data_IF_076230392902
#
_entry.id   IF_076230392902
#
_cell.length_a   1.000
_cell.length_b   1.000
_cell.length_c   1.000
_cell.angle_alpha   90.00
_cell.angle_beta   90.00
_cell.angle_gamma   90.00
#
_symmetry.space_group_name_H-M   'P 1'
#
loop_
_entity.id
_entity.type
_entity.pdbx_description
1 polymer ?
#
# COMPACT_ATOMS: atom_id res chain seq x y z
N UNK A 1 -14.44 -11.77 -1.01
CA UNK A 1 -13.57 -11.70 -2.07
C UNK A 1 -12.85 -10.62 -2.47
N UNK A 2 -11.71 -11.19 -2.98
CA UNK A 2 -10.71 -10.50 -3.78
C UNK A 2 -11.34 -9.71 -5.49
N UNK A 3 -11.02 -8.75 -5.75
CA UNK A 3 -11.62 -8.46 -7.46
C UNK A 3 -10.90 -9.79 -8.08
N UNK A 4 -11.89 -9.77 -9.11
CA UNK A 4 -11.19 -10.81 -10.33
C UNK A 4 -9.83 -10.79 -10.82
N UNK A 5 -9.07 -9.40 -10.97
CA UNK A 5 -8.14 -8.93 -11.58
C UNK A 5 -6.85 -9.15 -10.47
N UNK A 6 -7.44 -9.38 -9.17
CA UNK A 6 -6.49 -9.36 -8.21
C UNK A 6 -6.71 -10.89 -7.83
N UNK A 7 -7.21 -11.90 -7.90
CA UNK A 7 -7.15 -13.09 -7.61
C UNK A 7 -6.48 -14.03 -9.08
N UNK A 8 -6.92 -13.23 -10.18
CA UNK A 8 -6.20 -14.05 -10.97
C UNK A 8 -4.49 -13.43 -11.58
N UNK A 9 -4.50 -12.44 -10.82
CA UNK A 9 -2.69 -12.06 -10.73
C UNK A 9 -2.16 -12.76 -9.47
N UNK A 10 -2.89 -13.14 -9.14
CA UNK A 10 -2.03 -13.65 -7.95
C UNK A 10 -1.63 -15.58 -7.76
N UNK A 11 -2.72 -16.08 -8.73
CA UNK A 11 -3.00 -17.31 -8.71
C UNK A 11 -2.28 -17.72 -9.76
N UNK A 12 -2.68 -16.84 -11.35
CA UNK A 12 -1.37 -17.15 -11.99
C UNK A 12 -0.20 -17.23 -12.07
N UNK A 13 0.36 -16.11 -11.15
CA UNK A 13 1.67 -16.17 -10.57
C UNK A 13 2.17 -17.32 -9.94
N UNK A 14 1.33 -17.95 -8.72
CA UNK A 14 1.55 -19.15 -8.29
C UNK A 14 1.69 -20.38 -9.42
N UNK A 15 1.02 -20.32 -9.76
CA UNK A 15 0.88 -21.46 -11.44
C UNK A 15 2.27 -21.17 -12.18
N UNK A 16 2.50 -20.20 -12.82
CA UNK A 16 4.04 -19.46 -13.45
C UNK A 16 5.25 -20.51 -12.53
N UNK A 17 5.31 -20.29 -11.18
CA UNK A 17 6.16 -20.72 -10.49
C UNK A 17 6.25 -22.37 -10.44
N UNK A 18 5.01 -23.55 -11.26
CA UNK A 18 4.91 -24.38 -11.11
C UNK A 18 6.43 -25.22 -12.22
N UNK A 19 6.35 -24.69 -12.88
CA UNK A 19 7.16 -24.39 -14.33
C UNK A 19 6.86 -25.72 -15.11
N UNK A 20 5.93 -25.76 -15.59
CA UNK A 20 5.34 -26.94 -16.63
C UNK A 20 4.59 -26.09 -18.18
N UNK A 21 5.41 -26.15 -18.56
CA UNK A 21 4.55 -25.04 -20.25
C UNK A 21 3.87 -23.93 -20.32
N UNK A 22 3.11 -23.89 -20.58
CA UNK A 22 1.95 -22.81 -20.88
C UNK A 22 1.00 -22.87 -19.59
N UNK A 23 0.11 -21.58 -19.59
CA UNK A 23 -0.83 -20.81 -18.56
C UNK A 23 -1.77 -22.40 -18.71
N UNK A 24 -2.21 -22.43 -19.89
CA UNK A 24 -3.61 -23.37 -20.17
C UNK A 24 -3.19 -24.51 -19.86
N UNK A 25 -2.33 -25.25 -20.38
CA UNK A 25 -1.67 -26.37 -19.77
C UNK A 25 -1.91 -26.71 -18.32
N UNK A 26 -1.13 -25.78 -17.75
CA UNK A 26 -0.95 -25.57 -15.78
C UNK A 26 -2.76 -26.11 -15.64
N UNK A 27 -3.58 -24.86 -15.98
CA UNK A 27 -4.68 -24.72 -15.51
C UNK A 27 -5.41 -25.60 -15.76
N UNK A 28 -5.15 -26.38 -17.27
CA UNK A 28 -5.98 -27.67 -17.42
C UNK A 28 -5.84 -28.92 -16.00
N UNK A 29 -4.28 -28.93 -15.66
CA UNK A 29 -3.96 -29.97 -15.20
C UNK A 29 -4.37 -29.92 -13.88
N UNK A 30 -4.46 -28.95 -13.36
CA UNK A 30 -4.65 -28.55 -11.71
C UNK A 30 -3.74 -28.72 -10.91
N UNK A 31 -2.57 -28.75 -11.08
CA UNK A 31 -1.25 -28.84 -10.16
C UNK A 31 -1.60 -29.16 -8.41
N UNK A 32 -1.04 -30.27 -7.84
CA UNK A 32 -1.56 -30.04 -6.69
C UNK A 32 -0.68 -29.73 -5.83
N UNK A 33 0.71 -29.03 -6.05
CA UNK A 33 1.42 -28.32 -5.66
C UNK A 33 0.50 -26.90 -5.31
N UNK A 34 -0.32 -26.46 -5.61
CA UNK A 34 -0.95 -24.82 -5.70
C UNK A 34 -2.32 -25.02 -4.38
N UNK A 35 -2.19 -25.01 -3.62
CA UNK A 35 -2.73 -25.13 -2.30
C UNK A 35 -3.40 -23.89 -1.79
N UNK A 36 -4.59 -24.29 -0.64
CA UNK A 36 -5.54 -23.44 -0.10
C UNK A 36 -6.32 -22.89 -1.05
N UNK A 37 -6.76 -23.71 -2.58
CA UNK A 37 -7.71 -23.32 -3.19
C UNK A 37 -9.32 -23.85 -3.07
N UNK A 38 -10.60 -23.78 -2.70
CA UNK A 38 -11.53 -24.49 -2.91
C UNK A 38 -11.74 -24.80 -4.26
N UNK A 39 -12.82 -26.41 -4.34
CA UNK A 39 -13.37 -26.48 -6.02
C UNK A 39 -13.70 -25.37 -6.93
N UNK A 40 -14.50 -24.52 -5.63
CA UNK A 40 -15.59 -23.20 -6.48
C UNK A 40 -14.19 -22.12 -6.81
N UNK A 41 -13.18 -22.22 -6.07
CA UNK A 41 -11.96 -21.23 -6.75
C UNK A 41 -11.72 -21.41 -8.30
N UNK A 42 -11.13 -22.94 -8.02
CA UNK A 42 -10.85 -23.61 -9.30
C UNK A 42 -11.76 -23.61 -10.42
N UNK A 43 -12.55 -23.53 -10.13
CA UNK A 43 -13.90 -23.48 -10.82
C UNK A 43 -14.22 -21.74 -11.59
N UNK A 44 -13.70 -21.03 -10.74
CA UNK A 44 -13.52 -19.69 -10.65
C UNK A 44 -13.09 -18.92 -11.62
N UNK A 45 -11.36 -19.54 -11.16
CA UNK A 45 -10.09 -19.19 -11.88
C UNK A 45 -9.98 -19.40 -13.65
N UNK A 46 -10.83 -20.87 -13.81
CA UNK A 46 -11.26 -21.65 -15.44
C UNK A 46 -12.03 -20.54 -16.17
N UNK A 47 -13.38 -20.45 -15.63
CA UNK A 47 -13.75 -19.66 -15.72
C UNK A 47 -13.55 -18.13 -16.40
N UNK A 48 -13.22 -17.90 -15.38
CA UNK A 48 -12.20 -15.92 -15.77
C UNK A 48 -11.21 -16.30 -17.03
N UNK A 49 -10.39 -17.59 -17.10
CA UNK A 49 -9.66 -17.73 -18.56
C UNK A 49 -10.36 -18.01 -19.44
N UNK A 50 -11.45 -18.95 -19.46
CA UNK A 50 -12.22 -19.24 -20.94
C UNK A 50 -12.60 -17.88 -21.47
N UNK A 51 -13.41 -16.65 -20.20
CA UNK A 51 -13.90 -15.38 -20.73
C UNK A 51 -12.88 -14.84 -21.32
N UNK A 52 -11.70 -14.74 -21.03
CA UNK A 52 -10.79 -14.31 -21.77
C UNK A 52 -10.76 -12.47 -21.81
N UNK A 53 -11.16 -12.20 -20.46
CA UNK A 53 -11.66 -10.80 -20.59
C UNK A 53 -10.16 -10.26 -19.23
N UNK A 54 -9.40 -11.47 -18.79
CA UNK A 54 -7.94 -11.18 -18.52
C UNK A 54 -6.78 -11.88 -18.52
N UNK A 55 -6.91 -12.48 -20.39
CA UNK A 55 -5.84 -12.63 -20.84
C UNK A 55 -4.40 -11.96 -20.44
N UNK A 56 -4.49 -10.53 -20.56
CA UNK A 56 -3.14 -9.85 -19.96
C UNK A 56 -2.60 -10.41 -18.70
N UNK A 57 -3.78 -10.07 -17.41
CA UNK A 57 -3.70 -10.00 -16.28
C UNK A 57 -2.97 -11.52 -15.78
N UNK A 58 -3.97 -12.53 -16.97
CA UNK A 58 -3.43 -13.83 -16.67
C UNK A 58 -1.72 -14.55 -16.99
N UNK A 59 -1.55 -13.80 -18.17
CA UNK A 59 0.05 -13.71 -18.49
C UNK A 59 0.90 -13.30 -17.84
N UNK A 60 0.77 -12.04 -17.48
CA UNK A 60 1.13 -10.99 -16.90
C UNK A 60 1.97 -12.10 -15.24
N UNK A 61 0.88 -12.67 -14.72
CA UNK A 61 1.34 -12.77 -13.56
C UNK A 61 2.00 -14.15 -13.76
N UNK A 62 1.06 -15.08 -14.51
CA UNK A 62 2.83 -16.56 -15.13
C UNK A 62 4.07 -16.00 -15.06
N UNK A 63 4.14 -15.22 -16.21
CA UNK A 63 5.46 -15.04 -16.12
C UNK A 63 6.76 -14.34 -15.10
N UNK A 64 5.87 -13.50 -14.21
CA UNK A 64 6.40 -13.37 -12.82
C UNK A 64 6.65 -14.76 -12.30
N UNK A 65 5.74 -15.41 -12.27
CA UNK A 65 6.09 -16.65 -11.37
C UNK A 65 7.06 -17.54 -11.66
N UNK A 66 7.18 -17.88 -13.52
CA UNK A 66 8.56 -17.98 -14.28
C UNK A 66 9.57 -17.31 -14.08
N UNK A 67 9.53 -16.25 -13.61
CA UNK A 67 10.55 -15.38 -13.46
C UNK A 67 11.14 -15.76 -12.09
N UNK A 68 9.97 -15.97 -11.40
CA UNK A 68 10.70 -16.40 -9.67
C UNK A 68 11.57 -17.95 -9.48
N UNK A 69 10.48 -18.95 -10.62
CA UNK A 69 11.04 -20.07 -10.70
C UNK A 69 12.44 -19.88 -11.43
N UNK A 70 12.75 -19.34 -12.01
CA UNK A 70 14.68 -19.02 -12.66
C UNK A 70 15.30 -18.54 -12.07
N UNK A 71 15.09 -17.53 -11.30
CA UNK A 71 15.82 -15.83 -9.68
C UNK A 71 16.36 -17.35 -9.39
N UNK A 72 18.35 -17.15 -9.20
CA UNK A 72 19.08 -17.65 -8.21
C UNK A 72 18.47 -17.18 -6.84
N UNK A 73 18.12 -15.87 -6.55
CA UNK A 73 17.58 -15.42 -5.40
C UNK A 73 16.14 -16.23 -5.08
N UNK A 74 15.38 -16.38 -6.24
CA UNK A 74 13.89 -17.29 -5.95
C UNK A 74 14.35 -18.60 -5.55
N UNK A 75 13.42 -19.52 -6.86
CA UNK A 75 13.40 -20.68 -6.37
C UNK A 75 14.45 -21.48 -7.11
N UNK A 76 15.83 -20.67 -7.86
CA UNK A 76 16.72 -21.02 -8.80
C UNK A 76 16.68 -22.70 -9.58
N UNK A 77 15.39 -22.88 -10.12
CA UNK A 77 15.19 -23.70 -11.12
C UNK A 77 14.23 -24.92 -10.26
N UNK A 78 13.97 -24.76 -8.96
CA UNK A 78 13.79 -25.92 -8.20
C UNK A 78 12.27 -26.03 -8.02
N UNK A 79 11.91 -27.06 -8.35
CA UNK A 79 10.33 -26.93 -8.02
C UNK A 79 9.62 -27.07 -7.01
N UNK A 80 8.73 -25.66 -6.45
CA UNK A 80 7.93 -26.10 -5.48
C UNK A 80 7.38 -27.42 -4.80
N UNK A 81 7.31 -27.30 -3.09
CA UNK A 81 6.42 -28.62 -2.59
C UNK A 81 5.01 -28.55 -2.88
N UNK A 82 5.06 -26.74 -2.31
CA UNK A 82 3.78 -26.65 -1.75
C UNK A 82 4.11 -24.71 -2.21
N UNK A 83 2.68 -24.33 -3.25
CA UNK A 83 2.44 -22.98 -2.93
C UNK A 83 1.31 -22.61 -2.51
N UNK A 84 0.86 -22.13 -1.21
CA UNK A 84 -0.01 -21.81 -0.55
C UNK A 84 -0.33 -19.88 -1.27
N UNK A 85 -1.91 -19.89 -1.91
CA UNK A 85 -2.69 -19.07 -1.75
C UNK A 85 -3.13 -18.52 -0.53
N UNK A 86 -2.85 -17.15 -0.41
CA UNK A 86 -2.93 -16.72 1.41
C UNK A 86 -4.05 -15.82 1.19
N UNK A 87 -4.88 -15.52 0.05
CA UNK A 87 -5.90 -14.54 -0.40
C UNK A 87 -5.93 -13.27 0.91
N UNK A 88 -7.01 -12.72 1.68
CA UNK A 88 -7.34 -12.11 2.19
C UNK A 88 -6.67 -12.65 3.54
N UNK A 89 -6.32 -13.26 3.80
CA UNK A 89 -5.74 -13.91 4.94
C UNK A 89 -5.00 -12.83 5.55
N UNK A 90 -4.85 -12.11 6.97
CA UNK A 90 -3.68 -11.32 7.52
C UNK A 90 -3.20 -12.01 8.05
N UNK A 91 -1.79 -12.50 7.59
CA UNK A 91 -0.93 -12.77 8.67
C UNK A 91 -0.68 -12.20 10.09
N UNK A 92 -0.98 -13.42 11.20
CA UNK A 92 -0.81 -12.54 12.21
C UNK A 92 0.99 -12.21 13.07
N UNK A 93 0.93 -11.98 13.58
CA UNK A 93 2.26 -10.88 13.95
C UNK A 93 2.62 -9.96 13.98
N UNK A 94 3.46 -9.10 14.87
CA UNK A 94 3.95 -7.65 14.75
C UNK A 94 4.75 -7.00 13.56
N UNK A 95 5.49 -8.18 12.82
CA UNK A 95 6.69 -7.68 11.89
C UNK A 95 5.87 -8.62 10.47
N UNK A 96 4.14 -8.71 10.37
CA UNK A 96 3.53 -9.61 9.00
C UNK A 96 3.88 -9.26 7.79
N UNK A 97 4.80 -9.17 7.17
CA UNK A 97 4.86 -8.61 5.70
C UNK A 97 4.00 -9.78 4.73
N UNK A 98 3.44 -8.73 4.23
CA UNK A 98 2.29 -8.85 3.38
C UNK A 98 2.81 -10.09 2.22
N UNK A 99 1.96 -11.54 2.15
CA UNK A 99 2.63 -12.03 1.65
C UNK A 99 1.26 -12.73 1.20
N UNK A 100 0.66 -12.81 -0.34
CA UNK A 100 -0.62 -13.11 -1.46
C UNK A 100 0.16 -14.85 -1.46
N UNK A 101 1.18 -15.26 -1.40
CA UNK A 101 1.62 -16.57 -1.80
C UNK A 101 2.42 -16.81 -0.92
N UNK A 102 2.44 -17.97 -0.26
CA UNK A 102 3.86 -18.68 0.40
C UNK A 102 4.05 -20.05 -0.01
N UNK A 103 5.80 -20.20 -0.52
CA UNK A 103 6.05 -21.03 -1.48
C UNK A 103 7.21 -22.02 -0.41
N UNK A 104 6.96 -22.87 0.17
CA UNK A 104 7.49 -24.29 1.18
C UNK A 104 7.53 -23.99 2.56
N UNK A 105 6.99 -22.64 2.56
CA UNK A 105 6.60 -22.06 3.97
C UNK A 105 8.17 -21.18 3.99
N UNK A 106 9.03 -20.76 3.02
CA UNK A 106 10.29 -20.22 3.16
C UNK A 106 10.11 -19.05 2.86
N UNK A 107 9.29 -18.82 1.51
CA UNK A 107 10.00 -17.75 0.35
C UNK A 107 8.44 -17.12 0.53
N UNK A 108 8.25 -15.85 0.75
CA UNK A 108 7.28 -14.37 0.82
C UNK A 108 6.62 -13.85 -0.35
N UNK A 109 5.69 -13.98 -0.91
CA UNK A 109 5.31 -13.43 -2.28
C UNK A 109 4.23 -12.04 -1.80
N UNK A 110 4.24 -10.83 -2.26
CA UNK A 110 3.48 -10.04 -2.71
C UNK A 110 3.18 -9.71 -3.94
N UNK A 111 2.09 -10.26 -4.53
CA UNK A 111 1.28 -9.96 -5.59
C UNK A 111 1.13 -8.82 -5.99
N UNK A 112 1.99 -7.49 -6.54
CA UNK A 112 1.67 -5.90 -6.71
C UNK A 112 1.79 -5.40 -8.54
N UNK A 113 0.15 -5.42 -8.55
CA UNK A 113 -0.07 -4.90 -9.92
C UNK A 113 -0.70 -3.76 -9.82
N UNK A 114 0.38 -2.38 -10.92
CA UNK A 114 -0.14 -1.30 -11.08
C UNK A 114 -0.20 -0.47 -9.84
N UNK A 115 0.50 -0.36 -8.90
CA UNK A 115 0.36 0.50 -7.02
C UNK A 115 1.61 0.52 -6.82
N UNK A 116 1.61 2.33 -6.76
CA UNK A 116 3.07 2.77 -6.18
C UNK A 116 2.98 2.84 -4.12
N UNK A 117 1.50 2.47 -4.19
CA UNK A 117 1.19 2.90 -2.54
C UNK A 117 1.85 1.62 -2.06
N UNK A 118 2.92 2.20 -0.61
CA UNK A 118 3.47 1.21 0.25
C UNK A 118 2.84 0.91 1.39
N UNK A 119 1.93 2.01 2.11
CA UNK A 119 1.49 1.71 3.12
C UNK A 119 -0.17 2.51 3.01
N UNK A 120 -1.49 2.08 3.70
CA UNK A 120 -2.63 2.35 3.42
C UNK A 120 -3.12 2.53 4.86
N UNK A 121 -2.54 2.97 5.99
CA UNK A 121 -2.73 3.06 7.51
C UNK A 121 -4.22 4.50 7.99
N UNK A 122 -4.63 4.25 9.01
CA UNK A 122 -4.91 5.41 9.92
C UNK A 122 -3.85 6.52 9.83
N UNK A 123 -4.31 7.81 9.24
CA UNK A 123 -3.27 8.81 9.73
C UNK A 123 -2.46 8.80 11.43
N UNK A 124 -3.22 8.51 12.14
CA UNK A 124 -2.85 8.44 13.79
C UNK A 124 -1.78 7.25 13.46
N UNK A 125 -1.78 5.69 13.36
CA UNK A 125 -1.30 4.93 12.93
C UNK A 125 0.30 5.26 12.20
N UNK A 126 0.11 5.75 11.25
CA UNK A 126 1.18 6.40 10.49
C UNK A 126 1.95 7.64 11.53
N UNK A 127 1.50 8.47 12.05
CA UNK A 127 2.06 9.72 12.60
C UNK A 127 2.37 9.35 13.96
N UNK A 128 1.31 8.80 14.86
CA UNK A 128 2.44 8.59 16.36
C UNK A 128 2.65 7.10 16.24
N UNK A 129 1.73 6.54 15.68
CA UNK A 129 2.18 4.96 15.91
C UNK A 129 3.48 4.31 15.39
N UNK A 130 4.39 5.35 14.46
CA UNK A 130 5.12 5.25 13.35
C UNK A 130 5.38 3.81 12.69
N UNK A 131 4.13 3.55 12.01
CA UNK A 131 3.55 2.36 11.47
C UNK A 131 3.88 1.12 12.47
N UNK A 132 3.71 1.53 13.92
CA UNK A 132 4.09 0.12 14.66
C UNK A 132 2.81 -0.28 15.20
N UNK A 133 2.51 -1.73 15.43
CA UNK A 133 1.27 -2.33 15.97
C UNK A 133 0.67 -2.18 17.30
N UNK A 134 2.14 -1.00 18.01
CA UNK A 134 1.27 -0.38 19.32
C UNK A 134 -0.14 0.25 19.63
N UNK A 135 -0.68 -0.15 20.12
CA UNK A 135 -1.89 0.37 20.14
C UNK A 135 -2.40 2.32 20.32
N UNK A 136 -2.68 2.87 19.18
CA UNK A 136 -3.41 3.99 19.09
C UNK A 136 -4.75 4.37 18.78
N UNK A 137 -5.00 5.32 19.09
CA UNK A 137 -6.37 5.86 19.09
C UNK A 137 -6.63 6.05 17.57
N UNK A 138 -7.00 5.39 16.82
CA UNK A 138 -7.65 5.86 15.41
C UNK A 138 -8.84 5.82 15.11
N UNK A 139 -9.82 5.92 16.32
CA UNK A 139 -11.11 6.10 16.60
C UNK A 139 -11.86 7.38 16.33
N UNK A 140 -11.01 8.18 16.27
CA UNK A 140 -11.23 9.63 15.95
C UNK A 140 -11.00 10.04 14.43
N UNK A 141 -11.95 11.06 14.35
CA UNK A 141 -11.32 11.53 12.51
C UNK A 141 -10.12 12.07 12.97
N UNK A 142 -9.37 12.05 12.04
CA UNK A 142 -7.67 13.12 11.93
C UNK A 142 -8.00 14.51 11.61
N UNK A 143 -9.11 14.82 10.69
CA UNK A 143 -9.38 15.91 10.10
C UNK A 143 -9.47 16.93 11.37
N UNK A 144 -10.58 16.11 12.41
CA UNK A 144 -11.06 16.79 13.45
C UNK A 144 -10.34 17.33 14.32
N UNK A 145 -9.40 15.85 14.25
CA UNK A 145 -8.20 16.14 15.53
C UNK A 145 -7.00 17.30 15.65
N UNK A 146 -6.29 17.45 13.81
CA UNK A 146 -5.68 17.93 13.67
C UNK A 146 -5.98 19.66 13.05
N UNK A 147 -7.15 19.72 12.41
CA UNK A 147 -7.19 20.51 11.81
C UNK A 147 -9.28 21.03 12.74
N UNK A 148 -9.66 20.98 13.44
CA UNK A 148 -10.94 21.16 13.99
C UNK A 148 -11.85 22.33 13.36
N UNK A 149 -11.09 23.36 13.26
CA UNK A 149 -11.84 24.90 12.67
C UNK A 149 -11.46 24.67 11.17
N UNK A 150 -10.84 24.34 10.27
CA UNK A 150 -10.73 24.14 9.37
C UNK A 150 -11.60 23.03 8.62
N UNK A 151 -11.80 21.74 9.34
CA UNK A 151 -12.62 20.47 8.79
C UNK A 151 -14.45 21.22 8.77
N UNK A 152 -14.26 21.90 10.38
CA UNK A 152 -15.68 22.56 10.66
C UNK A 152 -16.42 23.57 8.78
N UNK A 153 -14.97 24.57 8.56
CA UNK A 153 -15.38 25.38 8.06
C UNK A 153 -15.43 24.86 6.67
N UNK A 154 -14.94 24.21 6.33
CA UNK A 154 -15.24 23.67 4.98
C UNK A 154 -16.76 22.57 5.09
N UNK A 155 -16.91 21.92 6.06
CA UNK A 155 -18.35 21.37 6.23
C UNK A 155 -19.52 22.03 6.30
N UNK A 156 -19.31 23.48 6.77
CA UNK A 156 -20.42 24.56 6.79
C UNK A 156 -20.67 24.97 5.11
N UNK A 157 -19.70 25.30 4.53
CA UNK A 157 -19.34 25.91 3.32
C UNK A 157 -20.24 24.41 2.21
N UNK A 158 -19.98 23.43 2.53
CA UNK A 158 -20.29 22.07 1.53
C UNK A 158 -22.01 21.87 2.13
N UNK A 159 -22.61 21.99 2.96
CA UNK A 159 -23.37 22.04 4.10
C UNK A 159 -24.72 22.89 3.57
N UNK A 160 -24.16 24.37 3.39
CA UNK A 160 -24.91 25.38 2.68
C UNK A 160 -24.96 25.55 1.50
N UNK A 161 -24.52 24.59 0.71
CA UNK A 161 -24.60 24.56 -0.92
C UNK A 161 -26.07 23.78 -1.43
N UNK A 162 -26.55 23.14 -0.50
CA UNK A 162 -27.93 22.60 -0.67
C UNK A 162 -29.05 22.10 0.17
N UNK A 163 -30.13 22.42 -0.47
CA UNK A 163 -31.35 23.14 0.80
C UNK A 163 -31.90 21.85 1.18
N UNK A 164 -31.78 20.35 0.90
CA UNK A 164 -32.63 19.47 1.10
C UNK A 164 -32.07 18.28 2.21
N UNK A 165 -30.99 18.40 2.58
CA UNK A 165 -30.47 17.91 3.84
C UNK A 165 -30.08 18.38 5.16
N UNK A 166 -31.47 17.86 5.85
CA UNK A 166 -31.14 18.22 7.60
C UNK A 166 -29.88 18.20 8.12
N UNK A 167 -29.10 18.95 7.95
CA UNK A 167 -27.72 18.37 8.41
C UNK A 167 -27.43 18.73 10.17
N UNK A 168 -26.74 18.20 10.67
CA UNK A 168 -26.27 19.05 12.20
C UNK A 168 -25.25 19.72 11.98
N UNK A 169 -25.61 21.06 12.82
CA UNK A 169 -24.65 22.54 12.92
C UNK A 169 -22.89 22.18 12.87
N UNK A 170 -22.47 21.27 13.53
CA UNK A 170 -21.06 20.80 13.69
C UNK A 170 -20.96 19.38 13.12
N UNK A 171 -19.52 19.25 12.61
CA UNK A 171 -19.23 18.35 11.48
C UNK A 171 -18.79 16.81 12.27
N UNK A 172 -18.79 17.04 13.62
CA UNK A 172 -18.59 15.84 14.53
C UNK A 172 -19.85 15.14 14.89
N UNK A 173 -21.18 15.72 14.64
CA UNK A 173 -22.34 15.45 14.61
C UNK A 173 -22.59 14.47 14.03
N UNK A 174 -22.72 14.47 12.70
CA UNK A 174 -22.92 13.61 11.22
C UNK A 174 -22.82 12.39 11.58
N UNK A 175 -24.48 12.22 11.87
CA UNK A 175 -24.28 10.29 11.56
C UNK A 175 -23.89 9.93 9.99
N UNK A 176 -23.92 8.46 10.72
CA UNK A 176 -23.55 7.61 9.08
C UNK A 176 -24.66 7.71 7.82
N UNK A 177 -26.00 7.68 8.36
CA UNK A 177 -26.69 8.26 6.91
C UNK A 177 -25.97 9.47 6.28
N UNK A 178 -25.71 10.77 7.51
CA UNK A 178 -25.82 12.13 6.84
C UNK A 178 -24.36 12.36 6.46
N UNK A 179 -23.53 11.04 6.61
CA UNK A 179 -22.11 11.20 5.91
C UNK A 179 -22.34 10.73 4.50
N UNK A 180 -22.78 9.72 4.45
CA UNK A 180 -23.37 8.94 3.03
C UNK A 180 -23.92 10.22 2.06
N UNK A 181 -24.95 10.35 2.52
CA UNK A 181 -25.55 11.41 1.85
C UNK A 181 -24.68 12.50 1.32
N UNK A 182 -24.07 13.30 2.14
CA UNK A 182 -23.13 14.33 2.13
C UNK A 182 -22.05 13.65 0.94
N UNK A 183 -21.27 12.69 1.13
CA UNK A 183 -20.74 12.10 0.19
C UNK A 183 -20.91 12.04 -1.21
N UNK A 184 -22.23 11.23 -1.24
CA UNK A 184 -23.13 10.93 -2.42
C UNK A 184 -22.97 12.63 -3.14
N UNK A 185 -23.46 13.26 -2.44
CA UNK A 185 -23.83 15.04 -3.10
C UNK A 185 -22.60 15.47 -3.66
N UNK A 186 -21.47 14.86 -2.93
CA UNK A 186 -20.20 15.40 -3.21
C UNK A 186 -19.23 14.18 -4.27
N UNK A 187 -19.71 13.72 -4.67
CA UNK A 187 -18.43 12.49 -5.45
C UNK A 187 -18.57 13.30 -6.96
N UNK A 188 -18.45 14.52 -7.27
CA UNK A 188 -18.03 15.58 -8.50
C UNK A 188 -17.04 16.18 -8.09
N UNK A 189 -17.44 17.25 -8.65
CA UNK A 189 -16.65 18.91 -7.68
C UNK A 189 -16.63 19.20 -6.47
N UNK A 190 -15.89 19.75 -5.80
CA UNK A 190 -16.51 20.70 -4.51
C UNK A 190 -17.05 21.73 -5.17
N UNK A 191 -18.07 22.26 -4.08
CA UNK A 191 -19.21 23.62 -4.55
C UNK A 191 -18.29 24.94 -4.06
N UNK A 192 -18.55 25.77 -5.07
CA UNK A 192 -17.23 27.15 -5.45
C UNK A 192 -16.94 27.37 -3.99
N UNK A 193 -18.05 27.76 -3.02
CA UNK A 193 -17.84 28.26 -1.73
C UNK A 193 -17.05 27.06 -0.97
N UNK A 194 -16.28 26.08 -1.07
CA UNK A 194 -15.75 24.81 -0.17
C UNK A 194 -14.67 24.72 -1.38
N UNK A 195 -13.96 25.33 -1.91
CA UNK A 195 -12.65 25.09 -2.98
C UNK A 195 -11.55 25.74 -1.77
N UNK A 196 -11.87 26.87 -1.22
CA UNK A 196 -11.03 27.70 -0.53
C UNK A 196 -10.61 27.49 0.88
N UNK A 197 -11.73 26.72 1.82
CA UNK A 197 -11.96 26.16 2.85
C UNK A 197 -11.66 24.82 2.66
N UNK A 198 -11.35 24.02 1.52
CA UNK A 198 -10.60 22.88 1.34
C UNK A 198 -9.22 23.25 0.84
N UNK A 199 -8.72 23.86 0.12
CA UNK A 199 -7.32 24.77 0.17
C UNK A 199 -6.44 24.97 1.53
N UNK A 200 -7.63 25.71 2.63
CA UNK A 200 -6.97 25.62 3.55
C UNK A 200 -7.02 24.69 5.04
N UNK A 201 -7.97 23.83 4.65
CA UNK A 201 -7.68 22.58 4.92
C UNK A 201 -6.81 21.73 4.77
N UNK A 202 -6.19 21.57 3.51
CA UNK A 202 -5.29 20.88 3.21
C UNK A 202 -3.49 21.36 3.71
N UNK A 203 -4.00 22.80 3.78
CA UNK A 203 -2.68 23.27 4.21
C UNK A 203 -2.70 23.27 5.64
N UNK A 204 -3.22 23.41 6.66
CA UNK A 204 -3.17 23.37 7.94
C UNK A 204 -2.76 21.67 8.55
N UNK A 205 -3.60 20.27 7.93
CA UNK A 205 -3.17 19.43 8.35
C UNK A 205 -2.40 18.91 7.68
N UNK A 206 -1.64 19.58 6.45
CA UNK A 206 -0.27 18.71 5.81
C UNK A 206 0.59 19.52 6.52
N UNK A 207 0.42 20.74 7.15
CA UNK A 207 1.80 21.39 8.34
C UNK A 207 1.79 21.13 9.78
N UNK A 208 0.33 20.47 10.47
CA UNK A 208 0.21 20.22 11.83
C UNK A 208 0.35 18.48 11.31
N UNK A 209 0.37 17.14 10.67
CA UNK A 209 0.88 16.17 10.56
C UNK A 209 2.13 16.32 10.46
N UNK A 210 2.80 16.95 9.68
CA UNK A 210 4.29 16.54 9.75
C UNK A 210 4.81 17.25 10.64
N UNK A 211 4.50 18.35 11.20
CA UNK A 211 5.22 18.64 12.60
C UNK A 211 4.69 17.63 13.66
N UNK A 212 4.08 17.05 13.80
CA UNK A 212 3.45 16.14 14.71
C UNK A 212 4.08 14.77 14.34
N UNK A 213 4.69 14.49 13.01
CA UNK A 213 5.59 13.74 13.10
C UNK A 213 6.91 13.58 13.24
N UNK A 214 7.28 14.69 12.47
CA UNK A 214 8.92 15.09 12.94
C UNK A 214 8.68 15.16 14.50
N UNK A 215 8.07 15.71 14.90
CA UNK A 215 8.15 15.31 16.89
C UNK A 215 8.25 14.23 17.25
N UNK A 216 7.27 13.21 17.08
CA UNK A 216 7.42 11.82 16.94
C UNK A 216 8.45 10.88 16.40
N UNK A 217 9.08 11.36 15.52
CA UNK A 217 10.45 10.90 15.03
C UNK A 217 11.99 11.59 16.32
N UNK A 218 11.85 12.49 16.37
CA UNK A 218 13.00 13.53 17.02
C UNK A 218 13.02 12.19 18.90
N UNK A 219 12.24 11.59 19.38
CA UNK A 219 12.20 10.72 20.22
C UNK A 219 12.03 8.95 20.18
N UNK A 220 12.07 8.76 18.57
CA UNK A 220 12.28 7.52 18.41
C UNK A 220 13.42 6.98 17.53
N UNK A 221 13.26 6.24 16.29
CA UNK A 221 14.63 5.46 15.61
C UNK A 221 14.03 5.48 14.29
N UNK A 222 14.66 6.65 13.73
CA UNK A 222 14.18 7.14 11.93
C UNK A 222 15.01 6.17 11.50
N UNK A 223 15.64 5.03 11.49
CA UNK A 223 16.06 4.10 10.24
C UNK A 223 14.82 3.16 10.90
N UNK A 224 14.71 2.64 11.88
CA UNK A 224 13.51 1.84 11.84
C UNK A 224 12.01 2.12 11.00
N UNK A 225 12.23 3.53 11.28
CA UNK A 225 11.13 4.16 10.37
C UNK A 225 11.60 4.13 8.85
N UNK A 226 12.40 4.31 8.59
CA UNK A 226 12.67 4.18 7.25
C UNK A 226 12.53 2.62 6.71
N UNK A 227 12.87 1.30 7.71
CA UNK A 227 12.57 0.11 7.20
C UNK A 227 10.70 0.28 7.15
N UNK A 228 10.07 0.49 7.96
CA UNK A 228 8.79 0.18 8.38
C UNK A 228 7.97 0.82 6.62
N UNK A 229 8.76 2.08 6.62
CA UNK A 229 7.80 2.53 5.21
C UNK A 229 8.51 1.93 4.30
N UNK A 230 9.76 1.30 3.81
CA UNK A 230 9.90 0.41 2.54
C UNK A 230 9.67 -0.93 2.90
N UNK A 231 8.80 -1.24 3.75
CA UNK A 231 8.42 -3.16 4.24
C UNK A 231 9.82 -3.50 3.98
N UNK A 232 10.54 -2.83 4.66
CA UNK A 232 11.93 -4.04 5.20
C UNK A 232 11.65 -4.81 6.49
N UNK A 233 11.53 -5.93 6.67
CA UNK A 233 10.96 -6.30 8.17
C UNK A 233 11.95 -7.69 8.12
N UNK A 234 12.03 -8.43 9.30
CA UNK A 234 12.53 -9.72 9.72
C UNK A 234 12.72 -10.74 8.60
N UNK A 235 12.13 -10.54 8.09
CA UNK A 235 12.76 -11.88 6.69
C UNK A 235 12.84 -11.28 5.31
N UNK A 236 13.62 -11.92 4.56
CA UNK A 236 12.82 -11.26 3.91
C UNK A 236 12.26 -11.78 2.43
N UNK A 237 11.66 -11.15 1.75
CA UNK A 237 10.49 -11.35 0.87
C UNK A 237 10.49 -10.78 -0.36
N UNK A 238 9.39 -10.74 -1.54
CA UNK A 238 9.69 -10.60 -2.49
C UNK A 238 8.67 -10.32 -3.16
N UNK A 239 8.66 -8.73 -4.01
CA UNK A 239 7.60 -8.12 -4.63
C UNK A 239 7.95 -8.54 -6.21
N UNK A 240 6.02 -9.29 -6.65
CA UNK A 240 5.99 -9.76 -8.19
C UNK A 240 4.81 -9.25 -8.65
N UNK A 241 4.86 -8.57 -9.80
CA UNK A 241 3.89 -8.05 -10.45
C UNK A 241 4.29 -7.30 -11.43
N UNK A 242 3.64 -6.20 -11.53
CA UNK A 242 3.63 -5.24 -13.26
C UNK A 242 3.78 -3.60 -12.24
N UNK A 243 4.43 -2.88 -12.96
CA UNK A 243 4.09 -1.26 -12.63
C UNK A 243 4.12 -0.75 -14.37
N UNK A 244 3.95 0.67 -14.60
CA UNK A 244 3.67 1.13 -16.15
C UNK A 244 4.67 1.16 -17.05
N UNK A 245 5.95 0.54 -16.22
CA UNK A 245 7.18 0.80 -16.65
C UNK A 245 7.93 -0.60 -17.09
N UNK A 246 6.97 -1.23 -16.73
CA UNK A 246 7.04 -3.34 -16.76
C UNK A 246 7.05 -4.14 -15.58
N UNK A 247 7.52 -5.38 -16.06
CA UNK A 247 7.70 -6.48 -14.66
C UNK A 247 8.29 -5.96 -13.70
N UNK A 248 8.14 -5.67 -12.39
CA UNK A 248 8.52 -5.56 -11.30
C UNK A 248 8.53 -6.98 -10.36
N UNK A 249 9.88 -7.16 -10.16
CA UNK A 249 10.29 -8.45 -9.74
C UNK A 249 11.50 -8.07 -9.09
N UNK A 250 11.20 -7.88 -7.42
CA UNK A 250 12.23 -7.54 -6.39
C UNK A 250 12.50 -8.38 -4.95
N UNK A 251 13.54 -8.65 -5.22
CA UNK A 251 14.02 -8.78 -3.68
C UNK A 251 13.93 -7.86 -2.94
N UNK A 252 13.36 -8.10 -1.39
CA UNK A 252 13.44 -6.96 -0.48
C UNK A 252 14.46 -7.86 0.81
N UNK A 253 15.72 -6.59 1.26
CA UNK A 253 16.49 -6.75 2.25
C UNK A 253 15.71 -6.95 3.33
N UNK A 254 16.18 -7.51 4.41
CA UNK A 254 16.15 -7.53 5.70
C UNK A 254 16.88 -6.14 6.40
N UNK A 255 16.43 -5.88 7.55
CA UNK A 255 16.97 -4.87 8.57
C UNK A 255 18.82 -5.12 8.94
N UNK A 256 19.07 -6.69 8.87
CA UNK A 256 20.51 -7.00 8.79
C UNK A 256 21.74 -6.74 7.86
N UNK A 257 21.15 -7.17 6.56
CA UNK A 257 21.53 -6.64 4.98
C UNK A 257 21.56 -5.21 4.71
N UNK A 258 20.71 -4.79 5.00
CA UNK A 258 19.98 -3.01 5.13
C UNK A 258 21.52 -2.46 5.33
N UNK A 259 22.12 -2.88 6.72
CA UNK A 259 22.84 -2.26 7.58
C UNK A 259 24.31 -2.73 7.28
N UNK A 260 23.99 -3.60 6.81
CA UNK A 260 25.94 -3.90 6.28
C UNK A 260 25.67 -3.33 4.63
N UNK A 261 24.85 -2.91 4.02
CA UNK A 261 25.16 -2.27 2.84
C UNK A 261 25.03 -0.69 2.92
N UNK A 262 24.20 -0.19 3.93
CA UNK A 262 23.50 1.26 3.96
C UNK A 262 23.90 1.73 5.27
N UNK A 263 23.87 3.04 4.88
CA UNK A 263 24.14 4.20 6.52
C UNK A 263 22.91 4.68 6.57
N UNK A 264 22.17 5.17 7.27
CA UNK A 264 21.03 6.25 7.50
C UNK A 264 21.94 7.49 7.92
N UNK A 265 21.94 8.66 6.97
CA UNK A 265 22.14 9.65 7.50
C UNK A 265 21.05 10.82 8.02
N UNK A 266 20.12 10.93 7.11
CA UNK A 266 19.08 12.06 7.52
C UNK A 266 17.99 11.00 7.41
N UNK A 267 17.01 11.80 8.10
CA UNK A 267 15.53 11.20 7.49
C UNK A 267 14.50 12.63 7.80
N UNK A 268 14.44 13.26 6.83
CA UNK A 268 13.53 14.56 6.81
C UNK A 268 11.86 14.13 6.08
N UNK A 269 10.85 14.83 6.91
CA UNK A 269 9.23 14.97 7.12
C UNK A 269 8.92 16.68 6.66
N UNK A 270 8.16 16.72 5.78
CA UNK A 270 7.98 18.22 5.48
C UNK A 270 6.57 18.41 5.18
N UNK A 271 5.56 19.18 5.04
CA UNK A 271 4.72 19.53 4.81
C UNK A 271 4.78 19.39 3.03
N UNK A 272 3.48 19.48 2.71
CA UNK A 272 3.90 19.57 0.93
C UNK A 272 2.36 19.76 0.31
N UNK A 273 2.97 20.80 -0.45
CA UNK A 273 1.70 21.02 -1.20
C UNK A 273 1.04 20.56 -2.04
N UNK A 274 -0.74 20.24 -2.41
CA UNK A 274 -1.16 19.44 -3.33
C UNK A 274 -3.06 19.53 -3.40
N UNK A 275 -3.28 18.93 -3.97
CA UNK A 275 -4.73 18.94 -4.42
C UNK A 275 -5.80 18.80 -3.14
N UNK A 276 -5.09 17.65 -2.08
CA UNK A 276 -5.15 17.00 -0.78
C UNK A 276 -4.22 17.03 0.43
N UNK A 277 -4.59 17.10 1.55
CA UNK A 277 -3.39 17.24 2.67
C UNK A 277 -2.40 16.25 2.46
N UNK A 278 -1.14 16.31 2.21
CA UNK A 278 0.37 16.21 1.67
C UNK A 278 1.56 15.89 2.51
N UNK A 279 1.88 15.01 3.19
CA UNK A 279 3.14 15.21 3.74
C UNK A 279 4.67 14.39 2.74
N UNK A 280 5.46 15.45 2.82
CA UNK A 280 6.69 14.70 2.04
C UNK A 280 7.66 14.31 3.06
N UNK A 281 8.57 13.42 2.39
CA UNK A 281 9.32 11.89 3.81
C UNK A 281 10.07 11.96 2.65
N UNK A 282 11.74 11.97 2.89
CA UNK A 282 13.15 11.70 2.58
C UNK A 282 13.78 11.35 3.41
N UNK A 283 14.24 10.21 3.31
CA UNK A 283 16.01 9.41 3.68
C UNK A 283 16.82 9.53 2.73
N UNK A 284 18.23 10.21 3.42
CA UNK A 284 19.51 10.47 3.00
C UNK A 284 20.26 9.49 3.62
N UNK A 285 20.55 8.73 2.90
CA UNK A 285 21.80 7.48 3.05
C UNK A 285 23.01 7.37 2.50
N UNK A 286 23.86 6.84 2.78
CA UNK A 286 25.77 6.35 2.37
C UNK A 286 25.09 4.92 2.19
N UNK A 287 26.06 4.72 0.64
CA UNK A 287 26.18 3.13 0.13
C UNK A 287 27.66 2.82 0.75
N UNK A 288 27.68 2.06 1.93
CA UNK A 288 28.60 1.17 2.23
C UNK A 288 30.14 1.50 1.31
N UNK A 289 29.94 0.48 0.15
CA UNK A 289 30.73 -0.06 -0.73
C UNK A 289 31.44 0.73 -1.84
N UNK A 290 30.46 1.73 -1.76
CA UNK A 290 31.19 3.46 -2.59
C UNK A 290 30.94 4.35 -2.02
N UNK A 291 30.95 4.87 -0.72
CA UNK A 291 30.85 5.93 -0.13
C UNK A 291 29.76 7.20 -0.92
N UNK A 292 28.45 6.63 -1.47
CA UNK A 292 27.92 7.87 -2.20
C UNK A 292 26.60 7.77 -1.78
N UNK A 293 26.52 9.25 -1.46
CA UNK A 293 25.34 9.35 -0.33
C UNK A 293 24.06 9.63 -1.96
N UNK A 294 23.18 9.33 -1.16
CA UNK A 294 21.63 8.38 -1.89
C UNK A 294 20.50 8.97 -1.56
N UNK A 295 19.73 9.21 -2.13
CA UNK A 295 17.83 9.88 -1.40
C UNK A 295 16.75 8.99 -1.99
N UNK A 296 16.35 8.25 -1.15
CA UNK A 296 14.83 8.08 -0.76
C UNK A 296 13.77 8.89 -0.84
N UNK A 297 12.66 8.84 -1.83
CA UNK A 297 11.76 9.64 -1.41
C UNK A 297 11.04 9.25 -1.85
N UNK A 298 8.97 9.95 -0.78
CA UNK A 298 8.00 9.79 -1.11
C UNK A 298 7.43 10.83 -0.53
N UNK A 299 5.48 10.50 -0.68
CA UNK A 299 5.18 11.04 0.15
C UNK A 299 4.05 10.50 0.85
N UNK A 300 2.88 11.26 1.83
CA UNK A 300 2.04 10.77 2.15
C UNK A 300 0.65 11.58 1.50
N UNK A 301 -0.20 11.19 1.35
CA UNK A 301 -1.68 11.73 1.16
C UNK A 301 -2.63 11.27 1.84
N UNK A 302 -3.51 12.63 2.93
CA UNK A 302 -4.09 12.25 3.99
C UNK A 302 -5.56 12.43 3.00
N UNK A 303 -6.37 11.25 3.18
CA UNK A 303 -7.70 11.08 2.35
C UNK A 303 -8.88 11.11 2.94
N UNK A 304 -9.98 11.43 2.81
CA UNK A 304 -10.75 10.40 3.09
C UNK A 304 -11.43 9.24 2.36
N UNK A 305 -11.35 8.05 3.29
CA UNK A 305 -12.00 6.58 2.78
C UNK A 305 -13.47 6.53 2.00
N UNK A 306 -13.32 6.08 1.01
CA UNK A 306 -14.80 6.01 0.31
C UNK A 306 -15.89 7.32 -0.05
N UNK A 307 -15.05 8.70 -0.17
CA UNK A 307 -15.56 9.83 -0.44
C UNK A 307 -15.59 10.53 0.58
N UNK A 308 -15.69 12.47 0.07
CA UNK A 308 -15.75 13.27 1.15
C UNK A 308 -16.57 13.22 2.22
N UNK A 309 -16.29 13.16 3.49
CA UNK A 309 -16.85 13.11 4.79
C UNK A 309 -17.49 11.91 4.77
N UNK A 310 -17.11 10.52 4.14
CA UNK A 310 -17.97 9.33 4.26
C UNK A 310 -17.61 8.98 5.18
N UNK A 311 -16.36 8.42 5.81
CA UNK A 311 -15.43 7.56 6.39
C UNK A 311 -14.37 8.78 7.13
N UNK A 312 -13.68 8.12 8.23
CA UNK A 312 -12.56 8.78 8.77
C UNK A 312 -11.17 8.66 7.59
N UNK A 313 -10.44 9.55 7.54
CA UNK A 313 -9.46 9.60 6.32
C UNK A 313 -8.96 8.82 6.70
N UNK A 314 -8.32 8.02 5.69
CA UNK A 314 -6.74 7.26 5.45
C UNK A 314 -5.16 7.89 5.01
N UNK A 315 -4.31 7.43 5.41
CA UNK A 315 -3.12 7.74 5.15
C UNK A 315 -2.22 7.01 3.67
N UNK A 316 -2.46 7.27 2.91
CA UNK A 316 -1.58 6.63 1.44
C UNK A 316 -0.15 7.11 1.65
N UNK A 317 0.57 5.91 2.01
CA UNK A 317 2.08 6.44 1.63
C UNK A 317 2.54 5.45 0.31
N UNK A 318 3.09 6.95 -0.36
CA UNK A 318 3.54 6.20 -1.58
C UNK A 318 5.21 6.35 -1.77
N UNK A 319 5.67 5.68 -2.75
CA UNK A 319 7.56 5.67 -3.08
C UNK A 319 7.10 6.85 -4.43
N UNK A 320 8.11 7.63 -4.21
CA UNK A 320 8.58 8.61 -5.20
C UNK A 320 9.75 8.28 -6.26
N UNK A 321 10.52 7.71 -5.68
CA UNK A 321 12.09 7.30 -5.90
C UNK A 321 11.49 5.95 -6.98
N UNK A 322 12.11 5.71 -8.10
CA UNK A 322 12.35 4.46 -9.29
C UNK A 322 12.47 3.23 -8.27
N UNK A 323 11.93 1.92 -8.21
CA UNK A 323 12.54 0.92 -7.35
C UNK A 323 13.83 0.40 -7.89
N UNK A 324 14.61 0.76 -8.33
CA UNK A 324 16.14 0.33 -8.89
C UNK A 324 16.95 1.45 -7.64
N UNK A 325 16.35 2.48 -7.63
CA UNK A 325 17.00 3.45 -6.79
C UNK A 325 16.81 3.15 -5.33
N UNK A 326 16.02 2.74 -4.62
CA UNK A 326 15.64 2.26 -3.27
C UNK A 326 16.50 1.15 -2.37
N UNK A 327 16.94 1.61 -1.22
CA UNK A 327 17.95 1.08 -0.54
C UNK A 327 17.32 -0.54 -0.34
N UNK A 328 17.85 -1.53 -0.19
CA UNK A 328 17.30 -2.77 -0.20
C UNK A 328 16.32 -3.22 -0.75
N UNK A 329 16.32 -2.76 -2.17
CA UNK A 329 14.96 -3.72 -3.06
C UNK A 329 16.14 -3.60 -4.50
N UNK A 330 16.26 -5.01 -4.92
CA UNK A 330 17.32 -5.47 -5.70
C UNK A 330 15.95 -6.41 -6.54
N UNK A 331 16.59 -6.12 -8.18
CA UNK A 331 15.96 -6.93 -9.24
C UNK A 331 16.11 -8.13 -8.88
N UNK A 332 15.18 -9.17 -9.18
CA UNK A 332 15.25 -10.59 -9.67
C UNK A 332 15.83 -10.88 -10.68
#
# INVERSE_FOLDING_TARGET
MPSDRTFVTELATGLGMVGDGDIAAVLLRRPGVLANLTEEEWGRLRELWCSGAYGADFLAGYRNGVAFLEAPDGLHGRRPRIVEWTGRRRAPGDEAVPSDLRIDHVYLVSCKYLSRILHNPSPARLVEGLLTRAPVDDTSDWYQRVAPAEHQELYEACAAAGDELLLPQAVADLSRAQRRQLAHRLRGSWPAAAVEPYARLCRVVSERAAQAWAARLGGGDPEAMVWRLLRIGSAPYFILGTSPQGAMRLRIDTPWDWRQAYQLRHFEVAPQAGGQPRVSWAATYLVRRTSVERVVRGHIEIRWSHGRFGQPPEAKVYLDSRHEDVPGYHAL
#
